data_IF_553003228728
#
_entry.id   IF_553003228728
#
_cell.length_a   1.000
_cell.length_b   1.000
_cell.length_c   1.000
_cell.angle_alpha   90.00
_cell.angle_beta   90.00
_cell.angle_gamma   90.00
#
_symmetry.space_group_name_H-M   'P 1'
#
loop_
_entity.id
_entity.type
_entity.pdbx_description
1 polymer ?
#
# COMPACT_ATOMS: atom_id res chain seq x y z
N UNK A 1 -8.62 11.89 -9.78
CA UNK A 1 -8.55 12.72 -8.82
C UNK A 1 -7.36 12.50 -7.91
N UNK A 2 -7.28 13.84 -7.00
CA UNK A 2 -5.70 14.02 -6.42
C UNK A 2 -5.57 12.83 -5.40
N UNK A 3 -4.67 12.55 -5.25
CA UNK A 3 -3.98 12.11 -3.65
C UNK A 3 -3.46 13.25 -2.90
N UNK A 4 -3.48 13.42 -2.09
CA UNK A 4 -3.58 14.06 -1.15
C UNK A 4 -2.95 13.96 0.22
N UNK A 5 -1.50 14.55 0.41
CA UNK A 5 -0.72 14.14 2.20
C UNK A 5 -0.35 13.07 1.73
N UNK A 6 -0.10 12.29 2.72
CA UNK A 6 0.94 10.96 3.29
C UNK A 6 1.80 10.74 2.30
N UNK A 7 2.77 11.66 2.55
CA UNK A 7 4.29 11.83 1.20
C UNK A 7 5.23 11.21 2.16
N UNK A 8 5.34 10.83 3.69
CA UNK A 8 5.91 10.19 4.46
C UNK A 8 5.88 8.75 4.23
N UNK A 9 4.63 8.11 4.76
CA UNK A 9 4.22 6.71 4.43
C UNK A 9 4.57 6.72 2.72
N UNK A 10 4.22 6.88 1.61
CA UNK A 10 4.29 6.68 0.57
C UNK A 10 6.11 6.66 -0.13
N UNK A 11 7.09 7.54 0.84
CA UNK A 11 8.17 7.86 0.68
C UNK A 11 9.18 6.50 1.75
N UNK A 12 8.43 6.10 2.72
CA UNK A 12 8.47 5.17 3.47
C UNK A 12 8.52 3.82 2.79
N UNK A 13 7.57 3.57 2.02
CA UNK A 13 6.78 2.58 1.00
C UNK A 13 8.03 1.94 -0.42
N UNK A 14 8.48 3.55 -0.84
CA UNK A 14 9.09 3.60 -1.78
C UNK A 14 10.84 3.37 -1.71
N UNK A 15 11.30 3.77 -0.42
CA UNK A 15 12.84 3.36 -0.10
C UNK A 15 12.81 1.49 0.80
N UNK A 16 11.56 0.95 1.01
CA UNK A 16 11.44 -0.27 1.14
C UNK A 16 11.29 -0.83 0.04
N UNK A 17 10.80 -0.63 -0.96
CA UNK A 17 10.37 -1.65 -2.36
C UNK A 17 11.61 -1.20 -3.62
N UNK A 18 12.50 -0.31 -2.85
CA UNK A 18 13.69 0.07 -4.02
C UNK A 18 15.17 -0.94 -3.18
N UNK A 19 14.76 -1.17 -2.08
CA UNK A 19 16.14 -2.49 -1.70
C UNK A 19 16.30 -3.32 -2.38
N UNK A 20 17.71 -3.85 -2.34
CA UNK A 20 17.63 -5.38 -2.68
C UNK A 20 17.80 -6.64 -1.51
N UNK A 21 16.45 -6.34 -1.26
CA UNK A 21 16.36 -7.46 0.36
C UNK A 21 14.71 -7.42 -0.26
N UNK A 22 14.19 -8.90 0.48
CA UNK A 22 13.00 -9.06 0.88
C UNK A 22 12.39 -8.24 2.26
N UNK A 23 11.26 -7.79 1.88
CA UNK A 23 10.48 -6.91 2.60
C UNK A 23 8.88 -7.39 2.95
N UNK A 24 8.28 -7.17 3.72
CA UNK A 24 6.67 -7.64 4.53
C UNK A 24 6.57 -6.51 5.15
N UNK A 25 5.48 -5.73 4.60
CA UNK A 25 4.93 -4.34 4.99
C UNK A 25 3.75 -4.77 5.89
N UNK A 26 2.84 -4.26 6.41
CA UNK A 26 1.93 -4.44 7.50
C UNK A 26 1.29 -2.94 7.17
N UNK A 27 0.44 -2.45 7.02
CA UNK A 27 -0.72 -1.40 6.59
C UNK A 27 -2.11 -1.72 7.60
N UNK A 28 -1.73 -0.83 9.18
CA UNK A 28 -2.52 -1.40 9.97
C UNK A 28 -3.28 0.43 10.20
N UNK A 29 -4.42 0.24 10.84
CA UNK A 29 -4.95 1.74 11.68
C UNK A 29 -6.67 1.23 11.79
N UNK A 30 -7.06 2.40 11.93
CA UNK A 30 -8.74 2.68 11.95
C UNK A 30 -9.03 2.37 10.44
N UNK A 31 -10.65 2.35 10.68
CA UNK A 31 -11.28 1.73 9.40
C UNK A 31 -11.02 3.29 8.77
N UNK A 32 -11.41 3.21 7.67
CA UNK A 32 -11.55 4.22 6.28
C UNK A 32 -10.52 5.85 6.74
N UNK A 33 -9.47 5.42 7.20
CA UNK A 33 -8.04 5.99 7.14
C UNK A 33 -7.53 5.96 6.14
N UNK A 34 -7.69 5.72 4.81
CA UNK A 34 -7.31 5.71 3.59
C UNK A 34 -6.23 4.62 3.40
N UNK A 35 -5.93 3.63 4.07
CA UNK A 35 -5.13 2.71 3.97
C UNK A 35 -4.92 2.27 2.81
N UNK A 36 -6.21 1.60 2.24
CA UNK A 36 -6.52 0.85 0.78
C UNK A 36 -5.62 2.05 -0.31
N UNK A 37 -6.28 3.25 -0.17
CA UNK A 37 -6.05 4.16 -0.82
C UNK A 37 -4.46 4.65 -0.94
N UNK A 38 -3.69 4.87 0.21
CA UNK A 38 -2.03 4.59 0.28
C UNK A 38 -1.63 3.40 -0.49
N UNK A 39 -1.92 1.89 -0.34
CA UNK A 39 -1.43 1.37 -0.90
C UNK A 39 -2.23 1.18 -2.71
N UNK A 40 -3.00 1.85 -3.27
CA UNK A 40 -3.21 1.39 -4.72
C UNK A 40 -2.75 3.22 -4.94
N UNK A 41 -2.18 3.82 -4.25
CA UNK A 41 -1.56 5.19 -4.90
C UNK A 41 -0.14 4.23 -5.34
N UNK A 42 0.64 3.86 -3.79
CA UNK A 42 1.64 3.37 -4.20
C UNK A 42 2.00 2.58 -5.49
N UNK A 43 1.12 1.82 -5.75
CA UNK A 43 1.23 0.80 -6.74
C UNK A 43 0.92 1.13 -8.55
N UNK A 44 0.48 2.08 -8.51
CA UNK A 44 -0.04 2.73 -9.69
C UNK A 44 1.04 2.50 -10.98
N UNK A 45 2.72 2.79 -10.74
CA UNK A 45 3.81 2.66 -11.79
C UNK A 45 4.28 1.45 -11.52
N UNK A 46 4.11 0.38 -10.98
CA UNK A 46 4.83 -0.49 -10.65
C UNK A 46 3.90 -1.75 -11.16
N UNK A 47 4.93 -3.13 -11.36
CA UNK A 47 4.44 -4.42 -11.88
C UNK A 47 4.03 -4.89 -10.47
N UNK A 48 2.95 -5.10 -10.11
CA UNK A 48 2.12 -5.30 -8.83
C UNK A 48 1.04 -6.20 -9.07
N UNK A 49 0.49 -7.32 -8.16
CA UNK A 49 -0.42 -7.72 -8.05
C UNK A 49 -1.42 -7.51 -6.89
N UNK A 50 -2.70 -6.52 -7.07
CA UNK A 50 -3.35 -6.59 -6.22
C UNK A 50 -4.06 -7.47 -5.51
N UNK A 51 -4.49 -8.64 -4.74
CA UNK A 51 -5.40 -9.47 -4.32
C UNK A 51 -6.45 -8.86 -3.20
N UNK A 52 -7.42 -8.93 -3.15
CA UNK A 52 -8.77 -8.41 -2.26
C UNK A 52 -8.89 -9.75 -1.62
N UNK A 53 -8.37 -10.04 -0.51
CA UNK A 53 -8.92 -11.22 0.50
C UNK A 53 -10.19 -10.83 0.99
N UNK A 54 -11.00 -11.61 0.19
CA UNK A 54 -12.45 -11.53 1.47
C UNK A 54 -12.36 -13.21 2.11
N UNK A 55 -12.45 -13.33 3.30
CA UNK A 55 -13.53 -14.70 3.64
C UNK A 55 -14.68 -14.77 2.78
N UNK A 56 -14.51 -15.48 1.54
CA UNK A 56 -15.77 -16.91 1.35
C UNK A 56 -15.85 -17.49 2.85
N UNK A 57 -17.71 -17.54 3.12
CA UNK A 57 -18.05 -18.31 4.08
C UNK A 57 -18.16 -19.35 3.41
N UNK A 58 -17.43 -20.96 4.06
CA UNK A 58 -18.24 -21.90 3.45
C UNK A 58 -19.64 -22.21 3.54
#
# INVERSE_FOLDING_TARGET
MRFINRYNELDFLKREYNKNEASLIILYGRRRIGKTALATEFIKDKEALYYLATEESE
#
